data_IF_161208136514
#
_entry.id   IF_161208136514
#
_cell.length_a   1.000
_cell.length_b   1.000
_cell.length_c   1.000
_cell.angle_alpha   90.00
_cell.angle_beta   90.00
_cell.angle_gamma   90.00
#
_symmetry.space_group_name_H-M   'P 1'
#
loop_
_entity.id
_entity.type
_entity.pdbx_description
1 polymer ?
#
# COMPACT_ATOMS: atom_id res chain seq x y z
N UNK A 1 -5.51 -17.27 -8.71
CA UNK A 1 -6.65 -15.80 -8.21
C UNK A 1 -5.29 -14.50 -8.24
N UNK A 2 -6.15 -13.03 -8.91
CA UNK A 2 -5.27 -12.21 -8.20
C UNK A 2 -6.24 -11.92 -6.92
N UNK A 3 -4.92 -11.38 -5.91
CA UNK A 3 -4.88 -11.18 -4.99
C UNK A 3 -4.77 -9.79 -4.48
N UNK A 4 -5.11 -8.65 -4.27
CA UNK A 4 -4.69 -7.57 -3.95
C UNK A 4 -6.16 -6.29 -3.92
N UNK A 5 -5.42 -5.24 -3.28
CA UNK A 5 -7.03 -4.32 -3.08
C UNK A 5 -7.82 -3.90 -3.85
N UNK A 6 -7.27 -3.81 -5.23
CA UNK A 6 -8.11 -3.51 -6.60
C UNK A 6 -7.41 -2.05 -7.17
N UNK A 7 -7.47 -1.13 -6.50
CA UNK A 7 -6.63 0.75 -6.25
C UNK A 7 -5.71 0.21 -6.29
N UNK A 8 -5.00 1.32 -6.81
CA UNK A 8 -2.85 1.33 -6.45
C UNK A 8 -3.16 2.61 -5.65
N UNK A 9 -1.84 2.37 -5.26
CA UNK A 9 -1.15 3.92 -4.40
C UNK A 9 -0.14 3.65 -4.79
N UNK A 10 -0.18 5.54 -4.62
CA UNK A 10 0.91 5.92 -5.54
C UNK A 10 2.00 6.05 -4.38
N UNK A 11 3.44 6.48 -4.46
CA UNK A 11 4.81 6.94 -3.24
C UNK A 11 4.16 7.77 -2.83
N UNK A 12 3.58 8.69 -3.03
CA UNK A 12 3.43 10.09 -2.08
C UNK A 12 1.75 10.00 -1.32
N UNK A 13 0.98 8.97 -1.56
CA UNK A 13 -0.05 8.90 -1.20
C UNK A 13 0.21 7.57 0.04
N UNK A 14 1.12 6.67 0.03
CA UNK A 14 2.11 5.81 0.68
C UNK A 14 2.58 6.57 1.72
N UNK A 15 3.25 7.64 1.61
CA UNK A 15 3.97 8.32 2.51
C UNK A 15 2.89 9.21 3.38
N UNK A 16 1.65 9.53 2.55
CA UNK A 16 1.14 10.69 3.27
C UNK A 16 -0.33 9.33 4.75
N UNK A 17 -0.11 8.40 4.01
CA UNK A 17 -0.99 7.50 5.20
C UNK A 17 0.09 7.22 6.51
N UNK A 18 1.27 6.81 5.99
CA UNK A 18 2.16 6.81 6.99
C UNK A 18 2.22 7.95 7.60
N UNK A 19 2.61 9.16 7.81
CA UNK A 19 2.37 10.49 8.23
C UNK A 19 1.23 10.66 9.21
N UNK A 20 0.16 10.06 8.57
CA UNK A 20 -1.49 10.50 9.48
C UNK A 20 -1.59 9.01 10.06
N UNK A 21 -1.67 8.14 10.04
CA UNK A 21 -1.91 6.94 10.66
C UNK A 21 -0.46 6.55 12.10
N UNK A 22 0.44 7.14 11.98
CA UNK A 22 1.77 6.68 12.51
C UNK A 22 1.92 8.09 13.84
N UNK A 23 1.45 9.65 13.32
CA UNK A 23 2.09 10.52 13.86
C UNK A 23 3.59 11.12 13.46
N UNK A 24 4.03 10.37 12.86
CA UNK A 24 5.60 10.58 12.53
C UNK A 24 6.22 10.74 11.37
N UNK A 25 6.87 11.44 11.54
CA UNK A 25 7.76 12.59 10.20
C UNK A 25 8.50 11.70 9.01
N UNK A 26 8.69 11.28 7.36
CA UNK A 26 9.04 10.74 6.87
C UNK A 26 10.23 12.13 6.36
N UNK A 27 11.05 11.97 6.25
CA UNK A 27 11.99 12.79 5.32
C UNK A 27 11.89 12.29 3.97
N UNK A 28 11.92 13.08 3.04
CA UNK A 28 12.11 12.47 1.47
C UNK A 28 12.76 13.48 0.45
N UNK A 29 13.10 12.77 -0.38
CA UNK A 29 14.06 13.15 -1.35
C UNK A 29 13.60 12.82 -2.93
N UNK A 30 13.11 13.36 -4.07
CA UNK A 30 12.55 13.22 -5.67
C UNK A 30 13.71 12.54 -5.43
N UNK A 31 14.23 11.30 -6.30
CA UNK A 31 15.14 10.74 -6.91
C UNK A 31 14.84 10.76 -8.20
N UNK A 32 15.64 9.94 -9.53
CA UNK A 32 15.63 10.12 -10.89
C UNK A 32 14.85 8.53 -10.74
N UNK A 33 13.97 8.21 -11.89
CA UNK A 33 13.18 6.93 -12.13
C UNK A 33 14.37 5.73 -12.18
N UNK A 34 13.67 4.38 -11.48
CA UNK A 34 14.79 3.35 -11.05
C UNK A 34 14.84 2.87 -12.24
N UNK A 35 15.79 2.03 -13.15
CA UNK A 35 15.46 1.56 -14.48
C UNK A 35 14.70 0.22 -13.75
N UNK A 36 13.52 0.04 -14.87
CA UNK A 36 12.92 -1.31 -14.97
C UNK A 36 11.53 -1.39 -14.04
N UNK A 37 11.48 0.32 -13.27
CA UNK A 37 10.09 0.45 -12.61
C UNK A 37 9.42 0.97 -13.86
N UNK A 38 8.21 0.07 -13.23
CA UNK A 38 6.87 0.64 -14.58
C UNK A 38 5.67 1.82 -13.73
N UNK A 39 5.29 2.90 -14.62
CA UNK A 39 4.36 3.92 -13.93
C UNK A 39 3.20 3.56 -12.80
N UNK A 40 2.77 2.49 -13.69
CA UNK A 40 1.68 1.76 -12.51
C UNK A 40 1.90 -0.11 -12.63
N UNK A 41 1.29 0.01 -11.47
CA UNK A 41 0.71 -2.12 -11.46
C UNK A 41 -0.10 -2.19 -9.92
N UNK A 42 -1.14 -2.51 -10.50
CA UNK A 42 -2.45 -3.14 -9.64
C UNK A 42 -3.32 -3.94 -10.09
N UNK A 43 -3.98 -4.79 -9.63
CA UNK A 43 -4.58 -6.12 -9.65
C UNK A 43 -6.03 -6.59 -9.40
N UNK A 44 -7.23 -6.62 -9.96
CA UNK A 44 -8.31 -6.58 -10.30
C UNK A 44 -7.84 -7.76 -9.93
N UNK A 45 -9.48 -7.58 -8.56
CA UNK A 45 -9.60 -8.57 -7.55
C UNK A 45 -10.86 -9.40 -7.72
N UNK A 46 -11.69 -9.11 -8.98
CA UNK A 46 -13.41 -9.59 -9.13
C UNK A 46 -13.08 -11.24 -9.15
N UNK A 47 -12.46 -11.20 -9.81
CA UNK A 47 -12.14 -12.89 -9.81
C UNK A 47 -12.53 -13.74 -8.53
N UNK A 48 -11.62 -13.12 -7.76
CA UNK A 48 -11.75 -13.76 -6.53
C UNK A 48 -13.13 -13.55 -5.55
N UNK A 49 -13.18 -12.38 -5.92
CA UNK A 49 -14.58 -11.87 -5.00
C UNK A 49 -15.45 -12.62 -5.47
N UNK A 50 -15.75 -13.32 -6.83
CA UNK A 50 -16.83 -13.81 -7.85
C UNK A 50 -16.88 -15.22 -7.43
N UNK A 51 -15.83 -15.96 -7.39
CA UNK A 51 -14.97 -17.22 -6.92
C UNK A 51 -14.88 -17.73 -5.66
N UNK A 52 -14.38 -16.83 -4.68
CA UNK A 52 -13.69 -17.45 -3.73
C UNK A 52 -14.49 -17.23 -1.96
N UNK A 53 -15.58 -15.75 -2.61
CA UNK A 53 -16.19 -14.45 -1.59
C UNK A 53 -14.91 -13.84 -1.05
N UNK A 54 -13.68 -13.90 -1.72
CA UNK A 54 -12.53 -13.24 -1.22
C UNK A 54 -12.58 -11.62 -1.58
N UNK A 55 -12.33 -10.66 -0.49
CA UNK A 55 -12.25 -9.04 -0.63
C UNK A 55 -10.89 -8.81 0.30
N UNK A 56 -10.59 -8.09 0.12
CA UNK A 56 -9.68 -7.16 1.20
C UNK A 56 -10.46 -6.58 2.09
N UNK A 57 -9.94 -6.29 2.76
CA UNK A 57 -10.46 -6.16 4.39
C UNK A 57 -9.71 -4.75 5.11
N UNK A 58 -9.06 -4.28 4.32
CA UNK A 58 -7.93 -3.50 4.79
C UNK A 58 -7.88 -2.40 3.59
N UNK A 59 -7.44 -0.91 4.21
CA UNK A 59 -7.21 0.13 3.88
C UNK A 59 -5.27 0.37 3.59
N UNK A 60 -5.06 1.62 3.34
CA UNK A 60 -3.68 2.06 3.12
C UNK A 60 -3.26 2.15 4.76
N UNK A 61 -4.37 2.91 5.23
CA UNK A 61 -3.45 3.57 6.92
C UNK A 61 -3.78 2.37 7.72
N UNK A 62 -4.54 1.39 7.52
CA UNK A 62 -4.34 0.62 8.78
C UNK A 62 -2.76 -0.63 8.35
N UNK A 63 -2.79 -0.52 6.74
CA UNK A 63 -1.30 -1.71 6.16
C UNK A 63 -0.26 -0.85 7.19
N UNK A 64 -0.51 0.64 6.68
CA UNK A 64 0.93 1.46 7.48
C UNK A 64 1.07 1.34 8.58
N UNK A 65 -0.31 1.96 9.86
CA UNK A 65 -0.29 1.77 11.36
C UNK A 65 0.16 0.27 11.65
N UNK A 66 -0.49 -0.77 11.29
CA UNK A 66 0.44 -1.93 11.40
C UNK A 66 1.32 -2.20 11.29
N UNK A 67 2.10 -1.96 10.15
CA UNK A 67 3.73 -1.77 9.73
C UNK A 67 4.10 -1.15 10.84
N UNK A 68 4.24 -0.49 10.77
CA UNK A 68 4.94 0.74 12.47
C UNK A 68 5.18 0.43 13.87
N UNK A 69 3.57 -0.20 14.01
CA UNK A 69 3.42 -1.41 15.07
C UNK A 69 4.25 -2.31 15.63
N UNK A 70 4.45 -2.98 14.32
CA UNK A 70 5.76 -4.20 13.81
C UNK A 70 7.36 -3.44 13.93
N UNK A 71 7.43 -2.42 13.18
CA UNK A 71 8.93 -2.53 13.15
C UNK A 71 9.56 -1.64 14.80
N UNK A 72 8.54 -0.82 15.12
CA UNK A 72 8.81 -0.46 17.07
C UNK A 72 9.06 -2.10 18.14
N UNK A 73 8.94 -2.74 17.55
CA UNK A 73 8.95 -4.01 18.60
C UNK A 73 10.20 -4.84 18.17
N UNK A 74 10.91 -4.54 17.09
CA UNK A 74 12.09 -5.69 16.16
C UNK A 74 13.30 -5.31 16.71
#
# INVERSE_FOLDING_TARGET
FNLGIGEGVSVLEAVHAFEESTGEKLPYRIGPRRPGDVDAVYASNERAARLLDWRPQRDIAEIMRTAWEWEKVR
#
